data_IF_036312618670
#
_entry.id   IF_036312618670
#
_cell.length_a   1.000
_cell.length_b   1.000
_cell.length_c   1.000
_cell.angle_alpha   90.00
_cell.angle_beta   90.00
_cell.angle_gamma   90.00
#
_symmetry.space_group_name_H-M   'P 1'
#
loop_
_entity.id
_entity.type
_entity.pdbx_description
1 polymer ?
#
# COMPACT_ATOMS: atom_id res chain seq x y z
N UNK A 1 18.52 -0.07 18.32
CA UNK A 1 18.59 0.45 18.42
C UNK A 1 17.01 1.00 17.83
N UNK A 2 16.74 2.47 18.38
CA UNK A 2 15.22 2.47 18.47
C UNK A 2 15.34 3.80 17.28
N UNK A 3 13.90 3.61 16.46
CA UNK A 3 13.60 5.00 15.33
C UNK A 3 13.02 5.83 15.58
N UNK A 4 12.87 7.14 15.69
CA UNK A 4 11.66 8.19 16.01
C UNK A 4 11.13 7.83 14.97
N UNK A 5 9.26 7.31 15.67
CA UNK A 5 8.42 7.07 15.53
C UNK A 5 7.28 7.68 14.10
N UNK A 6 8.03 9.10 14.54
CA UNK A 6 7.68 10.46 13.37
C UNK A 6 8.48 10.01 11.85
N UNK A 7 9.27 9.72 12.20
CA UNK A 7 10.15 9.34 10.61
C UNK A 7 9.90 8.62 10.19
N UNK A 8 9.65 7.27 10.95
CA UNK A 8 9.07 5.54 10.60
C UNK A 8 7.67 6.00 9.33
N UNK A 9 6.74 6.80 9.88
CA UNK A 9 5.69 6.87 9.91
C UNK A 9 5.93 7.85 8.26
N UNK A 10 6.37 9.08 8.19
CA UNK A 10 6.74 9.60 7.05
C UNK A 10 7.50 9.02 6.17
N UNK A 11 8.59 8.11 6.16
CA UNK A 11 9.13 7.42 5.26
C UNK A 11 8.26 5.78 4.87
N UNK A 12 7.45 5.44 5.39
CA UNK A 12 6.57 4.45 5.02
C UNK A 12 5.44 5.21 4.39
N UNK A 13 4.60 6.37 4.35
CA UNK A 13 3.54 7.00 3.59
C UNK A 13 4.36 7.75 2.43
N UNK A 14 5.44 8.24 2.18
CA UNK A 14 6.03 8.59 1.03
C UNK A 14 6.45 7.50 0.35
N UNK A 15 6.59 6.36 1.01
CA UNK A 15 7.02 4.77 -0.16
C UNK A 15 5.27 4.80 -0.52
N UNK A 16 4.18 4.73 0.00
CA UNK A 16 2.98 4.25 -0.48
C UNK A 16 2.34 5.02 -1.24
N UNK A 17 2.31 6.65 -1.10
CA UNK A 17 1.94 7.52 -2.01
C UNK A 17 2.85 8.04 -2.84
N UNK A 18 3.75 7.53 -3.03
CA UNK A 18 5.02 7.72 -4.60
C UNK A 18 4.26 6.28 -5.18
N UNK A 19 4.36 5.52 -4.89
CA UNK A 19 4.12 4.09 -5.79
C UNK A 19 2.91 4.28 -6.11
N UNK A 20 1.62 4.43 -4.77
CA UNK A 20 -0.12 4.86 -5.29
C UNK A 20 0.17 5.87 -6.70
N UNK A 21 1.59 6.70 -6.32
CA UNK A 21 0.77 8.22 -7.56
C UNK A 21 1.36 7.10 -8.96
N UNK A 22 2.64 6.48 -8.74
CA UNK A 22 3.28 6.54 -10.17
C UNK A 22 2.00 5.16 -10.56
N UNK A 23 2.10 3.87 -10.02
CA UNK A 23 0.55 2.68 -10.38
C UNK A 23 -0.60 3.54 -10.77
N UNK A 24 -0.84 4.77 -9.89
CA UNK A 24 -2.32 5.42 -10.35
C UNK A 24 -2.24 5.60 -12.15
N UNK A 25 -0.66 6.23 -12.39
CA UNK A 25 -0.41 6.89 -13.63
C UNK A 25 -0.06 5.95 -14.73
N UNK A 26 0.50 5.03 -14.64
CA UNK A 26 0.57 3.83 -14.73
C UNK A 26 -0.31 3.03 -15.75
N UNK A 27 -1.24 2.74 -14.77
CA UNK A 27 -2.91 2.29 -14.75
C UNK A 27 -3.96 3.32 -15.78
N UNK A 28 -3.74 4.09 -16.05
CA UNK A 28 -4.39 5.20 -16.56
C UNK A 28 -3.88 5.95 -17.95
N UNK A 29 -2.77 5.61 -17.64
CA UNK A 29 -2.74 5.41 -19.51
C UNK A 29 -2.45 4.34 -19.88
N UNK A 30 -2.38 3.00 -19.58
CA UNK A 30 -3.14 1.66 -19.79
C UNK A 30 -4.66 2.04 -20.35
N UNK A 31 -5.05 2.57 -19.56
CA UNK A 31 -6.80 2.77 -19.55
C UNK A 31 -7.00 3.31 -20.90
N UNK A 32 -5.88 4.57 -20.94
CA UNK A 32 -6.36 5.61 -22.08
C UNK A 32 -5.82 5.00 -23.00
N UNK A 33 -4.70 4.06 -23.21
CA UNK A 33 -4.47 3.50 -24.78
C UNK A 33 -5.62 2.54 -24.94
N UNK A 34 -6.37 2.18 -24.28
CA UNK A 34 -7.38 0.81 -24.50
C UNK A 34 -6.94 -0.37 -24.15
N UNK A 35 -5.99 -0.59 -23.43
CA UNK A 35 -5.50 -1.83 -23.06
C UNK A 35 -6.40 -3.03 -22.56
N UNK A 36 -7.25 -2.28 -21.92
CA UNK A 36 -8.29 -2.77 -21.16
C UNK A 36 -9.78 -3.61 -22.04
N UNK A 37 -9.45 -2.29 -23.28
CA UNK A 37 -10.93 -2.50 -24.03
C UNK A 37 -11.84 -2.35 -23.05
N UNK A 38 -13.43 -3.17 -23.23
CA UNK A 38 -14.64 -3.23 -22.29
C UNK A 38 -13.97 -3.47 -20.83
N UNK A 39 -13.48 -4.12 -20.60
CA UNK A 39 -13.19 -4.65 -19.50
C UNK A 39 -11.86 -3.26 -17.91
N UNK A 40 -12.78 -2.10 -18.45
CA UNK A 40 -11.86 -0.71 -17.97
C UNK A 40 -12.36 -1.15 -15.84
N UNK A 41 -13.32 -1.20 -16.25
CA UNK A 41 -13.85 -1.18 -14.71
C UNK A 41 -13.48 -2.64 -14.19
N UNK A 42 -13.15 -3.39 -14.29
CA UNK A 42 -12.67 -4.64 -13.50
C UNK A 42 -11.21 -4.40 -13.14
N UNK A 43 -10.24 -3.79 -13.98
CA UNK A 43 -9.02 -3.24 -13.78
C UNK A 43 -8.93 -2.12 -12.26
N UNK A 44 -9.73 -1.55 -12.53
CA UNK A 44 -10.22 -0.48 -11.52
C UNK A 44 -10.46 -0.99 -10.16
N UNK A 45 -11.83 -1.99 -10.52
CA UNK A 45 -12.18 -2.42 -8.93
C UNK A 45 -11.25 -3.41 -8.60
N UNK A 46 -10.27 -3.76 -9.72
CA UNK A 46 -9.08 -4.77 -8.80
C UNK A 46 -8.03 -3.55 -8.04
N UNK A 47 -7.61 -2.49 -8.96
CA UNK A 47 -6.52 -1.89 -8.66
C UNK A 47 -6.82 -0.79 -6.69
N UNK A 48 -8.57 -0.41 -7.02
CA UNK A 48 -8.80 0.60 -6.10
C UNK A 48 -8.78 -0.29 -4.60
N UNK A 49 -8.98 -1.15 -4.33
CA UNK A 49 -9.80 -1.95 -3.44
C UNK A 49 -8.24 -2.82 -2.79
N UNK A 50 -7.29 -3.21 -3.28
CA UNK A 50 -5.89 -3.14 -2.97
C UNK A 50 -4.99 -2.19 -2.18
N UNK A 51 -5.37 -0.96 -3.26
CA UNK A 51 -4.47 0.62 -2.69
C UNK A 51 -5.37 1.72 -1.57
N UNK A 52 -6.17 1.84 -1.76
CA UNK A 52 -7.20 2.44 -1.40
C UNK A 52 -7.08 2.77 0.26
N UNK A 53 -7.74 1.20 0.87
CA UNK A 53 -7.44 1.01 2.34
C UNK A 53 -6.32 1.36 3.58
N UNK A 54 -5.24 1.17 2.73
CA UNK A 54 -4.07 1.21 3.00
C UNK A 54 -3.46 3.11 3.29
N UNK A 55 -3.87 3.58 2.22
CA UNK A 55 -4.01 5.23 2.01
C UNK A 55 -4.72 5.59 2.80
N UNK A 56 -5.87 4.86 3.02
CA UNK A 56 -6.92 6.08 4.26
C UNK A 56 -6.19 5.67 5.50
N UNK A 57 -5.87 4.98 6.26
CA UNK A 57 -5.17 4.17 6.62
C UNK A 57 -3.84 5.25 7.36
N UNK A 58 -2.91 5.74 6.42
CA UNK A 58 -2.10 6.31 6.54
C UNK A 58 -2.52 7.87 6.77
N UNK A 59 -3.76 8.41 5.72
CA UNK A 59 -4.09 9.57 6.31
C UNK A 59 -4.94 9.54 7.30
N UNK A 60 -5.53 9.18 7.80
CA UNK A 60 -6.06 9.36 9.02
C UNK A 60 -5.08 9.45 10.52
N UNK A 61 -3.97 8.66 10.23
CA UNK A 61 -2.73 8.46 11.03
C UNK A 61 -2.43 9.79 11.32
N UNK A 62 -1.75 10.45 9.75
CA UNK A 62 -1.40 11.76 9.66
C UNK A 62 -2.40 13.13 10.52
N UNK A 63 -3.98 13.02 9.73
CA UNK A 63 -4.76 13.84 10.21
C UNK A 63 -5.00 13.84 11.66
N UNK A 64 -4.62 12.85 12.44
CA UNK A 64 -5.18 12.32 14.05
C UNK A 64 -3.57 13.44 14.43
N UNK A 65 -2.30 12.55 14.57
CA UNK A 65 -1.31 13.25 14.85
C UNK A 65 -1.07 14.98 14.43
N UNK A 66 -1.73 15.55 13.11
CA UNK A 66 -1.65 17.16 12.93
C UNK A 66 -3.19 17.93 14.39
N UNK A 67 -3.85 17.19 14.60
CA UNK A 67 -5.22 17.46 15.33
C UNK A 67 -4.03 17.54 16.75
N UNK A 68 -3.00 16.98 16.95
CA UNK A 68 -2.46 17.12 18.22
C UNK A 68 -2.98 16.34 19.31
N UNK A 69 -4.38 14.96 18.59
CA UNK A 69 -4.82 14.02 19.25
C UNK A 69 -3.65 12.76 19.97
N UNK A 70 -2.30 12.46 18.73
CA UNK A 70 -1.40 11.86 19.47
C UNK A 70 -0.07 13.03 19.54
N UNK A 71 -0.11 12.85 20.85
CA UNK A 71 0.83 12.67 21.97
C UNK A 71 2.01 12.64 21.67
N UNK A 72 3.24 12.55 20.96
CA UNK A 72 4.40 11.63 21.74
C UNK A 72 5.54 11.21 20.90
N UNK A 73 6.56 12.06 20.35
CA UNK A 73 7.37 11.12 19.98
C UNK A 73 7.76 10.18 20.34
N UNK A 74 7.48 9.08 19.86
CA UNK A 74 7.80 7.82 20.51
C UNK A 74 8.89 7.13 19.23
N UNK A 75 9.39 6.13 20.21
CA UNK A 75 10.33 5.47 19.22
C UNK A 75 9.89 4.04 19.12
N UNK A 76 10.18 3.17 17.92
CA UNK A 76 9.81 2.08 17.14
C UNK A 76 10.67 1.19 17.15
N UNK A 77 11.10 -0.03 17.32
CA UNK A 77 11.29 -0.77 17.16
C UNK A 77 12.67 -1.10 15.71
N UNK A 78 13.06 -0.80 15.82
CA UNK A 78 14.22 -0.89 14.26
C UNK A 78 13.71 -1.92 13.40
N UNK A 79 13.70 -3.39 14.16
CA UNK A 79 13.52 -4.26 13.55
C UNK A 79 11.70 -4.55 13.29
N UNK A 80 11.56 -4.02 13.65
CA UNK A 80 9.34 -4.02 13.40
C UNK A 80 9.21 -2.72 12.26
N UNK A 81 10.02 -1.70 12.01
CA UNK A 81 9.92 -0.87 10.95
C UNK A 81 10.33 -1.44 10.33
N UNK A 82 11.57 -2.24 10.09
CA UNK A 82 12.33 -2.86 8.46
C UNK A 82 11.16 -3.98 8.50
N UNK A 83 10.71 -4.43 9.50
CA UNK A 83 9.67 -5.23 8.63
C UNK A 83 8.34 -4.98 7.95
N UNK A 84 8.13 -4.24 8.59
CA UNK A 84 6.59 -3.51 7.97
C UNK A 84 7.24 -2.83 6.87
N UNK A 85 8.15 -2.10 6.75
CA UNK A 85 8.73 -1.41 5.40
C UNK A 85 9.17 -2.26 4.26
N UNK A 86 9.35 -3.33 4.61
CA UNK A 86 10.01 -4.48 3.53
C UNK A 86 8.54 -5.32 2.85
N UNK A 87 7.67 -5.34 3.81
CA UNK A 87 6.81 -6.39 3.66
C UNK A 87 5.95 -5.12 2.77
N UNK A 88 5.83 -3.88 2.35
CA UNK A 88 5.08 -2.13 2.19
C UNK A 88 5.61 -2.82 0.53
N UNK A 89 7.05 -2.78 0.50
CA UNK A 89 7.87 -2.62 -0.49
C UNK A 89 7.67 -4.01 -1.52
N UNK A 90 8.02 -4.83 -0.59
CA UNK A 90 7.54 -6.56 -1.94
C UNK A 90 5.96 -6.46 -2.13
N UNK A 91 5.07 -6.07 -1.04
CA UNK A 91 3.34 -5.77 -1.67
C UNK A 91 3.48 -4.81 -2.77
N UNK A 92 4.23 -3.88 -3.23
CA UNK A 92 4.21 -2.86 -4.14
C UNK A 92 4.76 -3.08 -5.25
N UNK A 93 5.97 -4.14 -4.90
CA UNK A 93 6.70 -4.31 -6.50
C UNK A 93 5.73 -5.59 -7.17
N UNK A 94 5.20 -6.36 -6.29
CA UNK A 94 4.17 -7.25 -6.82
C UNK A 94 3.33 -6.94 -7.82
N UNK A 95 2.76 -5.94 -6.97
CA UNK A 95 1.12 -4.96 -7.59
C UNK A 95 2.04 -4.89 -9.13
N UNK A 96 3.01 -3.51 -8.45
CA UNK A 96 3.74 -3.05 -10.17
C UNK A 96 3.91 -4.23 -11.42
N UNK A 97 4.47 -5.31 -10.66
CA UNK A 97 4.96 -6.36 -11.13
C UNK A 97 3.71 -6.77 -12.23
N UNK A 98 2.70 -6.72 -11.76
CA UNK A 98 1.44 -7.70 -11.91
C UNK A 98 0.82 -6.45 -13.30
N UNK A 99 0.71 -5.43 -12.96
CA UNK A 99 0.62 -4.45 -14.07
C UNK A 99 1.24 -4.51 -15.23
N UNK A 100 2.70 -4.75 -15.16
CA UNK A 100 3.47 -4.21 -16.09
C UNK A 100 3.90 -6.05 -16.82
N UNK A 101 3.70 -6.83 -16.01
CA UNK A 101 3.60 -8.51 -16.53
C UNK A 101 2.27 -8.70 -17.64
N UNK A 102 1.79 -7.92 -17.74
CA UNK A 102 0.20 -8.16 -18.61
C UNK A 102 0.69 -8.11 -20.18
N UNK A 103 1.56 -6.46 -20.12
CA UNK A 103 2.32 -6.74 -21.30
C UNK A 103 2.77 -7.98 -22.04
N UNK A 104 3.79 -8.46 -21.29
CA UNK A 104 4.40 -9.50 -21.67
C UNK A 104 3.61 -10.83 -22.04
N UNK A 105 1.94 -10.51 -20.99
CA UNK A 105 1.33 -12.09 -20.84
C UNK A 105 0.84 -12.51 -22.18
N UNK A 106 0.27 -13.39 -22.19
CA UNK A 106 -0.51 -14.36 -23.44
C UNK A 106 -1.91 -14.34 -23.18
N UNK A 107 -2.52 -14.15 -22.02
CA UNK A 107 -3.01 -14.10 -21.24
C UNK A 107 -3.97 -12.52 -21.47
N UNK A 108 -5.31 -12.37 -21.72
CA UNK A 108 -5.75 -10.85 -21.18
C UNK A 108 -5.33 -10.06 -20.11
N UNK A 109 -5.35 -8.83 -20.41
CA UNK A 109 -4.88 -8.19 -19.57
C UNK A 109 -5.69 -7.97 -17.83
N UNK A 110 -7.23 -8.17 -18.30
CA UNK A 110 -8.08 -8.44 -16.98
C UNK A 110 -8.29 -10.16 -16.08
N UNK A 111 -7.98 -10.65 -16.58
CA UNK A 111 -7.76 -11.96 -16.48
C UNK A 111 -6.61 -12.48 -15.65
N UNK A 112 -5.13 -12.02 -16.08
CA UNK A 112 -3.88 -11.63 -14.77
C UNK A 112 -4.22 -11.21 -13.72
N UNK A 113 -5.10 -10.13 -13.90
CA UNK A 113 -5.39 -8.82 -12.61
C UNK A 113 -6.57 -9.83 -11.58
N UNK A 114 -7.30 -10.75 -12.26
CA UNK A 114 -8.47 -11.13 -11.61
C UNK A 114 -7.23 -12.40 -11.11
N UNK A 115 -6.26 -12.71 -11.93
CA UNK A 115 -6.29 -14.09 -10.89
C UNK A 115 -5.27 -13.47 -10.04
N UNK A 116 -4.41 -12.17 -9.93
CA UNK A 116 -3.38 -12.04 -8.50
C UNK A 116 -3.91 -12.10 -8.01
N UNK A 117 -5.19 -11.87 -7.49
CA UNK A 117 -6.21 -11.48 -6.37
C UNK A 117 -6.05 -12.88 -5.21
N UNK A 118 -4.94 -13.73 -6.12
CA UNK A 118 -5.27 -15.23 -5.01
C UNK A 118 -3.90 -15.04 -4.26
N UNK A 119 -2.84 -14.11 -4.55
CA UNK A 119 -1.53 -14.06 -3.84
C UNK A 119 -1.81 -12.81 -3.03
N UNK A 120 -2.31 -11.02 -4.15
CA UNK A 120 -2.05 -9.98 -3.74
C UNK A 120 -3.51 -10.11 -2.54
N UNK A 121 -4.33 -10.99 -2.40
CA UNK A 121 -5.17 -11.23 -0.72
C UNK A 121 -4.91 -10.98 -0.23
N UNK A 122 -4.45 -12.12 0.09
CA UNK A 122 -3.57 -13.10 1.66
C UNK A 122 -2.50 -12.02 1.86
N UNK A 123 -1.46 -11.52 0.63
CA UNK A 123 -0.18 -10.54 0.93
C UNK A 123 -0.68 -9.14 2.10
N UNK A 124 -1.58 -8.46 1.13
CA UNK A 124 -2.56 -7.60 1.42
C UNK A 124 -2.94 -7.76 3.24
N UNK A 125 -3.67 -8.15 3.44
CA UNK A 125 -3.90 -8.88 4.86
C UNK A 125 -2.61 -8.46 6.04
N UNK A 126 -1.41 -9.33 5.26
CA UNK A 126 -0.67 -9.20 6.03
C UNK A 126 0.42 -8.06 5.85
N UNK A 127 0.40 -7.10 4.96
CA UNK A 127 0.62 -5.46 4.98
C UNK A 127 0.16 -4.65 6.05
N UNK A 128 -1.24 -4.92 5.73
CA UNK A 128 -2.53 -4.12 5.99
C UNK A 128 -2.44 -4.25 7.91
N UNK A 129 -2.09 -5.92 7.92
CA UNK A 129 -2.08 -6.21 9.63
C UNK A 129 -0.73 -5.48 10.52
N UNK A 130 0.36 -5.55 9.33
CA UNK A 130 1.74 -5.05 10.24
C UNK A 130 1.25 -3.54 10.13
N UNK A 131 0.87 -2.99 9.06
CA UNK A 131 1.09 -1.61 9.33
C UNK A 131 0.02 -1.08 10.52
N UNK A 132 -1.19 -1.41 10.62
CA UNK A 132 -2.09 -1.49 11.90
C UNK A 132 -1.52 -1.81 12.93
N UNK A 133 -0.98 -2.70 12.98
CA UNK A 133 -0.03 -2.75 14.51
C UNK A 133 1.27 -1.83 14.79
N UNK A 134 1.84 -1.19 13.58
CA UNK A 134 2.98 -0.24 13.73
C UNK A 134 2.25 0.74 14.21
N UNK A 135 1.28 1.23 13.48
CA UNK A 135 0.36 2.60 13.65
C UNK A 135 -0.27 2.69 15.13
N UNK A 136 -0.67 1.36 15.49
CA UNK A 136 -1.59 1.12 16.87
C UNK A 136 -0.55 1.29 17.98
N UNK A 137 0.95 0.70 17.75
CA UNK A 137 1.44 1.09 19.01
C UNK A 137 1.67 1.84 20.45
N UNK A 138 1.24 2.84 19.79
CA UNK A 138 1.13 4.09 20.69
C UNK A 138 0.18 3.71 21.70
N UNK A 139 -1.30 3.05 21.55
CA UNK A 139 -2.37 3.53 22.41
C UNK A 139 -2.44 2.34 23.53
N UNK A 140 -1.48 1.26 23.04
CA UNK A 140 -0.95 0.50 23.95
C UNK A 140 -0.08 0.63 25.35
N UNK A 141 0.49 1.38 25.25
CA UNK A 141 1.41 1.95 26.20
C UNK A 141 0.80 3.02 27.12
N UNK A 142 -0.02 3.80 26.81
CA UNK A 142 -0.87 4.99 27.60
C UNK A 142 -2.00 4.67 28.39
N UNK A 143 -1.77 3.00 28.00
CA UNK A 143 -3.30 2.26 29.18
C UNK A 143 -3.06 1.83 30.79
#
# INVERSE_FOLDING_TARGET
>A
MKVLMMSAKKRLAILWFVAFTLLFILLLVQTIRGVYQDHTTEAWSWFLPITIPTLSLMIAVFVSDALGISKDAQNVDRFFYRLTFFLSLFYLLIVGATIIAQVFSEKWPWELLQQSNLWLGPLQGLVVGALVVFFRQKESQNA
#
